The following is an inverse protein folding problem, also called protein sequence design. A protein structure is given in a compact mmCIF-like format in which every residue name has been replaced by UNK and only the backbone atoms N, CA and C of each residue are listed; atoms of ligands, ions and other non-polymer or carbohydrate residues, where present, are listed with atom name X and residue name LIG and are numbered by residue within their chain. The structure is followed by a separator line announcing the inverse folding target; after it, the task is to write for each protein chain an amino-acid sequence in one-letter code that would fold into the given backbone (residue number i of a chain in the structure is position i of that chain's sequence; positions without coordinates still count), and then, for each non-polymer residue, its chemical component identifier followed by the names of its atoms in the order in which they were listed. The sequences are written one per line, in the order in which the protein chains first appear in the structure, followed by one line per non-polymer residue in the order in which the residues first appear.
data_IF_044330596568
#
_entry.id   IF_044330596568
#
_cell.length_a   1.000
_cell.length_b   1.000
_cell.length_c   1.000
_cell.angle_alpha   90.00
_cell.angle_beta   90.00
_cell.angle_gamma   90.00
#
_symmetry.space_group_name_H-M   'P 1'
#
loop_
_entity.id
_entity.type
_entity.pdbx_description
1 polymer ?
#
# COMPACT_ATOMS: atom_id res chain seq x y z
N UNK A 1 -10.36 30.20 -107.79
CA UNK A 1 -10.56 31.63 -107.93
C UNK A 1 -10.62 32.55 -106.17
N UNK A 2 -9.72 33.30 -105.68
CA UNK A 2 -9.98 33.65 -104.42
C UNK A 2 -10.15 32.94 -103.73
N UNK A 3 -8.62 32.84 -102.73
CA UNK A 3 -7.71 33.54 -101.76
C UNK A 3 -8.40 34.20 -100.54
N UNK A 4 -8.56 33.75 -99.57
CA UNK A 4 -8.38 34.50 -98.13
C UNK A 4 -7.61 33.69 -97.04
N UNK A 5 -6.23 34.01 -97.14
CA UNK A 5 -5.41 33.41 -96.01
C UNK A 5 -6.26 34.62 -94.74
N UNK A 6 -6.14 33.77 -93.18
CA UNK A 6 -6.26 34.28 -92.13
C UNK A 6 -5.75 33.53 -90.88
N UNK A 7 -4.42 34.49 -90.58
CA UNK A 7 -3.71 33.89 -89.49
C UNK A 7 -3.88 33.90 -88.20
N UNK A 8 -3.53 32.78 -87.92
CA UNK A 8 -4.28 32.22 -86.60
C UNK A 8 -3.16 32.38 -85.44
N UNK A 9 -3.01 33.25 -84.60
CA UNK A 9 -2.27 33.56 -83.34
C UNK A 9 -2.06 32.77 -82.58
N UNK A 10 -1.28 32.03 -81.89
CA UNK A 10 -0.36 30.61 -81.20
C UNK A 10 -0.50 31.28 -79.99
N UNK A 11 -1.32 31.75 -78.73
CA UNK A 11 -0.78 31.80 -77.57
C UNK A 11 -0.81 30.96 -76.99
N UNK A 12 0.58 30.68 -76.27
CA UNK A 12 1.37 29.60 -75.54
C UNK A 12 1.00 29.91 -74.45
N UNK A 13 -0.18 29.29 -72.95
CA UNK A 13 -0.11 30.12 -71.81
C UNK A 13 0.40 28.79 -71.04
N UNK A 14 1.44 29.23 -70.37
CA UNK A 14 2.34 28.94 -69.80
C UNK A 14 2.06 28.81 -68.47
N UNK A 15 1.55 27.64 -67.90
CA UNK A 15 0.84 27.23 -66.33
C UNK A 15 1.67 27.00 -65.66
N UNK A 16 2.32 27.70 -64.27
CA UNK A 16 3.05 27.42 -63.56
C UNK A 16 2.14 26.31 -62.57
N UNK A 17 2.62 25.59 -62.58
CA UNK A 17 2.04 24.37 -61.39
C UNK A 17 2.13 24.40 -59.81
N UNK A 18 1.83 25.12 -59.12
CA UNK A 18 2.50 25.41 -57.89
C UNK A 18 2.35 24.02 -57.25
N UNK A 19 3.48 23.39 -56.87
CA UNK A 19 3.44 21.93 -56.20
C UNK A 19 3.14 22.56 -54.90
N UNK A 20 2.14 22.43 -53.86
CA UNK A 20 1.84 22.82 -52.58
C UNK A 20 2.20 21.61 -51.86
N UNK A 21 3.21 21.10 -51.21
CA UNK A 21 3.63 20.03 -50.65
C UNK A 21 2.95 20.35 -49.25
N UNK A 22 1.91 19.55 -49.27
CA UNK A 22 0.95 19.27 -47.95
C UNK A 22 2.22 17.96 -47.13
N UNK A 23 2.93 19.38 -46.32
CA UNK A 23 3.88 18.43 -45.05
C UNK A 23 2.65 18.05 -44.22
N UNK A 24 3.14 16.15 -43.32
CA UNK A 24 1.79 15.52 -42.78
C UNK A 24 1.95 17.02 -41.55
N UNK A 25 1.23 17.71 -40.82
CA UNK A 25 0.95 17.72 -39.83
C UNK A 25 0.64 16.60 -39.06
N UNK A 26 2.28 16.52 -38.53
CA UNK A 26 2.05 15.43 -37.04
C UNK A 26 1.59 15.90 -35.91
N UNK A 27 0.11 15.80 -35.78
CA UNK A 27 -0.31 16.11 -34.56
C UNK A 27 0.85 15.85 -33.50
N UNK A 28 1.45 16.65 -32.64
CA UNK A 28 2.09 16.68 -31.49
C UNK A 28 1.30 16.27 -30.58
N UNK A 29 0.71 15.02 -30.26
CA UNK A 29 -0.16 14.24 -29.04
C UNK A 29 0.92 14.79 -27.87
N UNK A 30 -0.36 15.72 -27.77
CA UNK A 30 0.44 16.66 -25.84
C UNK A 30 0.83 15.46 -25.24
N UNK A 31 1.79 15.48 -25.33
CA UNK A 31 2.45 15.00 -23.71
C UNK A 31 2.01 14.84 -22.54
N UNK A 32 0.55 13.88 -22.18
CA UNK A 32 -0.12 14.55 -20.75
C UNK A 32 0.99 14.57 -19.96
N UNK A 33 1.51 15.64 -19.39
CA UNK A 33 2.02 16.07 -18.19
C UNK A 33 1.93 14.65 -17.23
N UNK A 34 3.09 13.91 -16.73
CA UNK A 34 3.54 12.85 -15.82
C UNK A 34 2.94 13.44 -14.23
N UNK A 35 2.08 12.51 -14.12
CA UNK A 35 1.84 12.74 -12.21
C UNK A 35 2.96 12.07 -11.42
N UNK A 36 3.59 12.80 -11.13
CA UNK A 36 4.47 12.21 -9.57
C UNK A 36 3.66 11.38 -8.45
N UNK A 37 3.83 10.27 -8.18
CA UNK A 37 3.74 9.22 -7.32
C UNK A 37 4.76 9.20 -6.23
N UNK A 38 4.63 8.88 -5.43
CA UNK A 38 5.80 8.56 -3.86
C UNK A 38 5.13 7.52 -3.43
N UNK A 39 5.68 6.39 -3.18
CA UNK A 39 5.36 5.25 -2.17
C UNK A 39 6.73 4.81 -1.45
N UNK A 40 6.42 4.28 -0.39
CA UNK A 40 7.26 3.50 0.85
C UNK A 40 7.45 1.90 0.30
N UNK A 41 8.58 1.61 0.18
CA UNK A 41 9.55 0.66 -0.54
C UNK A 41 10.41 0.08 0.79
N UNK A 42 10.22 -1.31 1.20
CA UNK A 42 10.89 -1.53 2.20
C UNK A 42 11.80 -2.73 1.59
N UNK A 43 12.99 -2.45 1.15
CA UNK A 43 14.54 -3.26 1.09
C UNK A 43 14.65 -4.48 2.39
N UNK A 44 14.68 -5.65 2.02
CA UNK A 44 14.77 -6.74 2.21
C UNK A 44 15.87 -7.52 1.99
N UNK A 45 16.79 -7.73 2.95
CA UNK A 45 18.14 -8.79 2.73
C UNK A 45 18.19 -9.94 3.22
N UNK A 46 18.70 -11.35 2.89
CA UNK A 46 18.86 -12.36 3.66
C UNK A 46 19.47 -12.04 4.89
N UNK A 47 18.97 -12.74 6.11
CA UNK A 47 19.20 -12.32 8.15
C UNK A 47 20.59 -12.67 7.76
N UNK A 48 21.48 -13.15 7.07
CA UNK A 48 22.91 -13.70 7.05
C UNK A 48 23.43 -12.09 6.27
N UNK A 49 23.42 -11.59 6.08
CA UNK A 49 23.56 -10.22 4.62
C UNK A 49 23.70 -8.81 5.45
N UNK A 50 24.09 -7.75 5.05
CA UNK A 50 24.86 -6.61 5.30
C UNK A 50 23.96 -6.56 4.56
N UNK A 51 22.70 -4.95 4.56
CA UNK A 51 21.99 -4.26 3.32
C UNK A 51 23.31 -3.37 2.77
N UNK A 52 23.58 -3.78 1.22
CA UNK A 52 24.04 -2.99 0.50
C UNK A 52 23.72 -1.63 -0.04
N UNK A 53 24.27 -0.84 -0.44
CA UNK A 53 24.06 0.57 -0.72
C UNK A 53 22.99 0.21 -1.46
N UNK A 54 21.94 0.71 -1.79
CA UNK A 54 20.82 0.75 -2.72
C UNK A 54 20.86 2.30 -3.82
N UNK A 55 21.26 2.33 -4.95
CA UNK A 55 21.51 3.42 -5.78
C UNK A 55 20.08 3.28 -6.38
N UNK A 56 19.60 5.00 -6.83
CA UNK A 56 17.86 4.96 -7.72
C UNK A 56 18.34 4.33 -9.04
N UNK A 57 19.46 3.98 -9.75
CA UNK A 57 19.63 2.92 -10.61
C UNK A 57 19.28 1.82 -10.46
N UNK A 58 19.47 1.23 -9.51
CA UNK A 58 19.22 -0.31 -9.31
C UNK A 58 17.53 -0.38 -8.86
N UNK A 59 17.24 0.71 -8.98
CA UNK A 59 15.55 0.59 -8.47
C UNK A 59 14.83 -0.09 -10.15
N UNK A 60 14.18 -0.34 -10.66
CA UNK A 60 13.17 -0.74 -11.49
C UNK A 60 11.65 -0.91 -11.36
N UNK A 61 10.99 -0.07 -12.11
CA UNK A 61 9.46 0.00 -11.50
C UNK A 61 9.20 -0.13 -12.96
N UNK A 62 8.28 -1.21 -13.04
CA UNK A 62 7.06 -1.21 -13.99
C UNK A 62 5.48 -1.07 -13.70
N UNK A 63 5.23 -0.41 -14.74
CA UNK A 63 3.43 -0.59 -15.31
C UNK A 63 3.25 -1.44 -16.29
N UNK A 64 2.54 -2.50 -15.99
CA UNK A 64 2.66 -3.53 -16.73
C UNK A 64 4.15 -4.04 -17.64
N UNK A 65 3.84 -3.41 -19.09
CA UNK A 65 5.45 -3.77 -19.66
C UNK A 65 6.18 -2.71 -19.50
N UNK A 66 5.59 -1.32 -19.43
CA UNK A 66 6.14 -0.22 -19.43
C UNK A 66 6.77 0.24 -18.18
N UNK A 67 8.58 0.50 -18.51
CA UNK A 67 9.44 0.97 -17.48
C UNK A 67 8.81 2.34 -16.88
N UNK A 68 8.58 2.84 -15.89
CA UNK A 68 8.41 4.21 -15.26
C UNK A 68 9.60 4.92 -15.17
N UNK A 69 9.70 6.05 -14.97
CA UNK A 69 11.21 7.01 -14.63
C UNK A 69 11.09 7.14 -13.31
N UNK A 70 12.03 6.61 -12.30
CA UNK A 70 12.36 6.89 -11.05
C UNK A 70 12.92 8.51 -10.89
N UNK A 71 12.32 9.34 -9.93
CA UNK A 71 12.92 10.58 -10.29
C UNK A 71 13.23 10.98 -8.56
N UNK A 72 12.78 10.02 -7.78
CA UNK A 72 13.81 9.97 -6.19
C UNK A 72 13.65 8.89 -5.77
N UNK A 73 15.07 8.39 -5.14
CA UNK A 73 15.10 7.10 -4.24
C UNK A 73 16.07 7.49 -2.95
N UNK A 74 15.48 7.77 -2.03
CA UNK A 74 15.45 8.35 -0.55
C UNK A 74 15.27 7.75 0.37
N UNK A 75 16.73 7.13 1.69
CA UNK A 75 16.43 6.53 2.64
C UNK A 75 15.02 7.10 3.46
N UNK A 76 14.01 6.44 4.35
CA UNK A 76 13.26 6.91 5.10
C UNK A 76 13.82 7.61 6.36
N UNK A 77 14.84 8.61 6.76
CA UNK A 77 15.64 8.48 7.49
C UNK A 77 15.59 10.07 7.78
N UNK A 78 16.23 10.85 8.94
CA UNK A 78 16.27 12.00 9.02
C UNK A 78 15.01 12.76 9.24
N UNK A 79 15.10 13.96 7.92
CA UNK A 79 13.60 14.57 7.67
C UNK A 79 12.71 13.94 6.77
N UNK A 80 13.31 12.88 6.12
CA UNK A 80 12.33 11.90 5.59
C UNK A 80 11.53 10.97 6.56
N UNK A 81 12.35 10.56 7.81
CA UNK A 81 12.05 9.67 9.14
C UNK A 81 10.18 9.44 8.84
N UNK A 82 9.42 10.72 9.18
CA UNK A 82 8.05 10.62 9.53
C UNK A 82 7.41 9.55 9.34
N UNK A 83 7.00 9.22 10.22
CA UNK A 83 5.97 8.13 10.54
C UNK A 83 4.98 7.62 11.69
N UNK A 84 3.37 7.83 10.96
CA UNK A 84 2.58 7.40 11.66
C UNK A 84 1.89 6.21 11.64
N UNK A 85 2.34 5.54 12.82
CA UNK A 85 1.67 4.49 13.29
C UNK A 85 1.03 4.18 13.87
N UNK A 86 0.08 2.98 13.60
CA UNK A 86 -0.94 2.82 14.22
C UNK A 86 -1.27 1.58 14.83
N UNK A 87 -1.32 1.43 16.38
CA UNK A 87 -1.16 -0.31 16.59
C UNK A 87 -2.83 -0.55 16.72
N UNK A 88 -3.64 -1.42 16.16
CA UNK A 88 -4.54 -1.89 15.86
C UNK A 88 -4.71 -2.87 15.99
N UNK A 89 -5.69 -3.31 17.65
CA UNK A 89 -5.49 -4.51 18.40
C UNK A 89 -7.26 -4.93 18.30
N UNK A 90 -7.58 -6.25 17.97
CA UNK A 90 -8.93 -6.89 18.04
C UNK A 90 -9.22 -7.17 19.38
N UNK A 91 -10.46 -6.67 19.60
CA UNK A 91 -11.09 -6.75 20.66
C UNK A 91 -11.36 -8.48 21.05
N UNK A 92 -11.75 -9.01 20.12
CA UNK A 92 -12.26 -10.49 19.86
C UNK A 92 -10.79 -11.37 20.18
N UNK A 93 -9.91 -10.85 20.23
CA UNK A 93 -8.40 -11.24 20.58
C UNK A 93 -9.03 -12.08 21.76
N UNK A 94 -7.91 -13.28 22.34
CA UNK A 94 -8.02 -14.26 23.26
C UNK A 94 -7.17 -13.07 24.74
N UNK A 95 -7.61 -13.66 25.82
CA UNK A 95 -6.77 -12.88 27.23
C UNK A 95 -5.79 -12.85 27.51
N UNK A 96 -5.04 -14.32 26.46
CA UNK A 96 -4.00 -14.62 26.75
C UNK A 96 -2.94 -13.41 25.78
N UNK A 97 -3.47 -12.01 25.03
CA UNK A 97 -2.88 -11.28 24.64
C UNK A 97 -2.13 -9.75 25.70
N UNK A 98 -2.56 -10.41 27.22
CA UNK A 98 -2.37 -9.62 28.11
C UNK A 98 -0.95 -9.91 28.06
N UNK A 99 -0.03 -11.14 28.33
CA UNK A 99 1.21 -11.53 28.31
C UNK A 99 2.21 -10.33 27.70
N UNK A 100 1.46 -10.50 26.87
CA UNK A 100 2.28 -9.72 24.83
C UNK A 100 2.00 -8.26 25.44
N UNK A 101 1.36 -7.51 26.18
CA UNK A 101 1.46 -6.09 26.51
C UNK A 101 2.74 -5.28 26.54
N UNK A 102 3.12 -5.95 27.17
CA UNK A 102 4.10 -5.67 27.89
C UNK A 102 5.50 -5.50 27.12
N UNK A 103 5.72 -6.27 26.11
CA UNK A 103 6.76 -6.51 24.55
C UNK A 103 5.56 -5.52 23.74
N UNK A 104 4.54 -4.48 23.60
CA UNK A 104 3.80 -3.65 22.47
C UNK A 104 4.27 -3.01 23.38
N UNK A 105 4.01 -2.61 24.75
CA UNK A 105 4.52 -1.75 25.14
C UNK A 105 6.30 -0.66 25.30
N UNK A 106 7.28 -1.82 25.04
CA UNK A 106 8.31 -1.72 24.80
C UNK A 106 8.73 -1.18 23.18
N UNK A 107 8.04 -1.99 22.98
CA UNK A 107 7.78 -1.50 21.01
C UNK A 107 7.61 -0.48 21.04
N UNK A 108 6.69 0.52 21.05
CA UNK A 108 5.82 1.66 21.20
C UNK A 108 7.23 2.94 21.93
N UNK A 109 7.34 2.11 23.30
CA UNK A 109 8.58 3.21 24.15
C UNK A 109 9.44 3.42 23.04
N UNK A 110 10.25 2.28 22.30
CA UNK A 110 10.95 2.31 21.71
C UNK A 110 11.58 3.12 20.24
N UNK A 111 10.50 3.56 19.57
CA UNK A 111 9.99 3.92 18.79
C UNK A 111 11.29 5.37 18.63
N UNK A 112 11.98 6.13 17.17
CA UNK A 112 12.24 7.32 17.40
C UNK A 112 11.13 8.37 17.18
N UNK A 113 11.79 9.53 18.23
CA UNK A 113 11.01 10.90 18.27
C UNK A 113 10.45 11.05 16.71
N UNK A 114 10.37 10.56 15.52
CA UNK A 114 9.90 11.22 14.12
C UNK A 114 8.41 10.47 13.63
N UNK A 115 8.33 9.30 14.77
CA UNK A 115 7.28 8.07 14.55
C UNK A 115 6.58 8.99 15.77
N UNK A 116 4.89 9.00 15.13
CA UNK A 116 3.90 9.59 16.15
C UNK A 116 2.89 8.41 15.61
N UNK A 117 2.73 7.67 17.47
CA UNK A 117 1.54 6.53 17.51
C UNK A 117 0.27 6.66 18.12
N UNK A 118 -0.46 6.11 17.20
CA UNK A 118 -1.50 5.80 17.77
C UNK A 118 -2.11 4.34 18.09
N UNK A 119 -3.16 4.50 19.21
CA UNK A 119 -3.69 3.35 19.33
C UNK A 119 -5.28 3.02 19.22
N UNK A 120 -5.63 1.94 19.07
CA UNK A 120 -6.77 1.54 19.18
C UNK A 120 -7.89 0.00 18.67
N UNK A 121 -8.60 0.20 19.40
CA UNK A 121 -9.51 -1.25 19.41
C UNK A 121 -10.25 -1.67 18.31
N UNK A 122 -11.09 -2.66 17.85
CA UNK A 122 -11.40 -3.43 16.58
C UNK A 122 -12.59 -3.82 17.33
N UNK A 123 -13.82 -2.93 17.19
CA UNK A 123 -15.25 -3.93 17.61
C UNK A 123 -16.12 -3.14 16.57
N UNK A 124 -17.23 -3.92 16.33
CA UNK A 124 -18.55 -3.94 15.82
C UNK A 124 -18.01 -3.17 14.29
N UNK A 125 -16.91 -3.54 13.27
CA UNK A 125 -16.67 -3.20 12.17
C UNK A 125 -16.26 -1.90 12.46
N UNK A 126 -15.51 -1.39 13.57
CA UNK A 126 -15.06 0.20 13.55
C UNK A 126 -14.10 0.32 14.25
N UNK A 127 -13.03 1.29 15.18
CA UNK A 127 -12.34 1.49 15.28
C UNK A 127 -12.75 2.44 16.54
N UNK A 128 -12.42 2.00 18.16
CA UNK A 128 -12.43 2.81 18.92
C UNK A 128 -11.06 3.57 19.26
N UNK A 129 -10.62 4.77 18.57
CA UNK A 129 -9.48 5.21 19.20
C UNK A 129 -9.05 5.56 20.43
N UNK A 130 -8.42 4.83 21.33
CA UNK A 130 -8.26 5.28 22.55
C UNK A 130 -6.75 6.17 23.27
N UNK A 131 -6.25 6.13 22.07
CA UNK A 131 -5.05 7.19 21.87
C UNK A 131 -5.01 7.62 20.47
N UNK A 132 -4.97 9.06 19.87
CA UNK A 132 -4.78 9.55 18.86
C UNK A 132 -3.42 9.49 18.57
N UNK A 133 -2.80 9.53 17.16
CA UNK A 133 -1.54 10.34 17.45
C UNK A 133 -0.87 10.76 18.17
N UNK A 134 0.32 10.54 18.77
CA UNK A 134 1.17 11.48 19.96
C UNK A 134 2.26 10.77 19.76
N UNK A 135 3.40 11.88 19.71
CA UNK A 135 4.91 11.84 19.77
C UNK A 135 5.23 11.19 21.33
N UNK A 136 4.58 11.43 22.21
CA UNK A 136 4.25 10.97 23.74
C UNK A 136 4.23 9.36 23.65
N UNK A 137 5.11 8.50 23.46
CA UNK A 137 5.28 7.46 22.99
C UNK A 137 4.51 6.34 24.47
N UNK A 138 5.23 7.26 25.50
CA UNK A 138 4.86 6.69 27.09
C UNK A 138 2.88 6.78 27.16
N UNK A 139 2.86 7.24 26.71
CA UNK A 139 1.02 8.29 26.87
C UNK A 139 0.86 7.00 26.03
N UNK A 140 1.18 6.56 24.48
CA UNK A 140 0.85 5.68 23.95
C UNK A 140 0.94 4.10 24.03
N UNK A 141 2.24 4.01 25.01
CA UNK A 141 1.96 2.69 25.93
C UNK A 141 1.04 2.44 26.85
N UNK A 142 0.50 4.03 27.56
CA UNK A 142 -0.32 3.67 28.85
C UNK A 142 -1.62 3.45 28.48
N UNK A 143 -1.78 3.88 26.70
CA UNK A 143 -3.30 3.53 26.43
C UNK A 143 -3.69 1.76 26.47
N UNK A 144 -2.62 1.22 25.94
CA UNK A 144 -2.60 -0.27 25.75
C UNK A 144 -3.55 -1.27 27.12
N UNK A 145 -4.73 -1.81 26.80
CA UNK A 145 -5.23 -2.79 27.69
C UNK A 145 -6.01 -3.57 27.13
N UNK A 146 -6.11 -4.83 27.94
CA UNK A 146 -6.68 -6.08 27.60
C UNK A 146 -7.83 -6.05 26.40
N UNK A 147 -7.89 -7.00 25.55
CA UNK A 147 -9.28 -7.20 24.54
C UNK A 147 -10.35 -7.56 25.32
N UNK A 148 -11.50 -7.00 25.24
CA UNK A 148 -12.85 -7.51 25.89
C UNK A 148 -13.15 -8.72 25.75
N UNK A 149 -12.32 -9.81 24.98
CA UNK A 149 -13.01 -10.84 24.35
C UNK A 149 -14.48 -11.11 23.40
N UNK A 150 -14.71 -9.98 22.55
CA UNK A 150 -15.80 -9.88 22.20
C UNK A 150 -15.34 -8.58 20.90
N UNK A 151 -15.92 -9.18 19.50
CA UNK A 151 -15.71 -8.60 18.53
C UNK A 151 -17.18 -7.51 18.63
N UNK A 152 -17.85 -7.24 19.62
CA UNK A 152 -19.09 -7.12 19.05
C UNK A 152 -20.32 -7.99 18.16
N UNK A 153 -21.08 -6.86 17.72
CA UNK A 153 -22.35 -7.93 17.08
C UNK A 153 -22.18 -8.17 15.49
N UNK A 154 -21.12 -7.06 15.36
CA UNK A 154 -20.43 -7.36 13.74
C UNK A 154 -18.94 -7.22 13.39
N UNK A 155 -18.44 -7.77 13.68
CA UNK A 155 -17.09 -7.79 14.09
C UNK A 155 -16.00 -8.26 12.75
N UNK A 156 -15.88 -7.01 12.02
CA UNK A 156 -14.82 -7.48 10.77
C UNK A 156 -13.56 -6.24 10.93
N UNK A 157 -12.31 -7.38 10.94
CA UNK A 157 -11.33 -6.69 11.05
C UNK A 157 -10.54 -5.57 9.78
N UNK A 158 -11.26 -6.06 8.96
CA UNK A 158 -11.49 -5.79 7.35
C UNK A 158 -12.18 -4.08 7.24
N UNK A 159 -13.20 -4.28 7.65
CA UNK A 159 -14.34 -2.97 8.24
C UNK A 159 -13.73 -2.02 8.58
N UNK A 160 -13.37 -2.52 9.90
CA UNK A 160 -12.64 -1.67 10.87
C UNK A 160 -10.73 -0.99 10.69
N UNK A 161 -10.75 -1.40 9.70
CA UNK A 161 -9.28 -0.96 8.75
C UNK A 161 -9.87 -0.05 7.98
N UNK A 162 -10.89 -0.19 7.20
CA UNK A 162 -11.37 0.59 6.24
C UNK A 162 -11.98 2.30 7.32
N UNK A 163 -12.53 2.16 8.38
CA UNK A 163 -13.09 3.08 9.15
C UNK A 163 -11.88 3.48 9.59
N UNK A 164 -10.90 2.98 10.27
CA UNK A 164 -9.54 3.71 10.92
C UNK A 164 -9.51 4.86 9.89
N UNK A 165 -8.97 4.28 8.33
CA UNK A 165 -8.17 4.68 7.12
C UNK A 165 -9.17 5.84 6.82
N UNK A 166 -10.40 5.81 6.86
CA UNK A 166 -11.12 7.61 6.52
C UNK A 166 -11.30 8.25 7.91
N UNK A 167 -10.36 8.18 8.71
CA UNK A 167 -10.29 9.04 10.05
C UNK A 167 -8.99 9.70 10.26
N UNK A 168 -8.27 8.89 9.07
CA UNK A 168 -6.73 9.02 9.58
C UNK A 168 -6.51 10.59 9.02
N UNK A 169 -5.75 11.59 9.85
CA UNK A 169 -5.37 13.00 9.80
C UNK A 169 -4.43 13.36 8.27
N UNK A 170 -4.67 14.01 8.06
CA UNK A 170 -3.95 14.47 6.76
C UNK A 170 -2.27 14.43 7.21
N UNK A 171 -1.58 14.13 6.55
CA UNK A 171 -0.48 13.95 6.50
C UNK A 171 0.36 13.66 5.42
N UNK A 172 2.23 14.24 5.23
CA UNK A 172 2.86 13.69 4.57
C UNK A 172 3.89 12.24 4.97
N UNK A 173 3.61 12.57 6.21
CA UNK A 173 4.74 11.14 6.60
C UNK A 173 3.61 9.83 6.11
N UNK A 174 4.56 8.82 6.22
CA UNK A 174 4.29 7.34 6.23
C UNK A 174 3.21 6.70 6.60
N UNK A 175 2.06 6.15 6.49
CA UNK A 175 1.34 5.45 6.84
C UNK A 175 1.34 3.95 7.07
N UNK A 176 1.09 3.82 8.67
CA UNK A 176 1.54 1.87 8.69
C UNK A 176 0.65 1.32 10.05
N UNK A 177 0.08 0.70 9.27
CA UNK A 177 -0.60 -0.17 10.73
C UNK A 177 -0.15 -1.78 11.40
N UNK A 178 -0.18 -1.33 12.22
CA UNK A 178 0.28 -3.02 13.48
C UNK A 178 -0.99 -3.30 13.56
N UNK A 179 -1.68 -4.26 12.96
CA UNK A 179 -2.72 -5.01 13.30
C UNK A 179 -2.89 -6.49 13.91
N UNK A 180 -2.95 -6.61 15.10
CA UNK A 180 -2.93 -7.40 16.10
C UNK A 180 -4.46 -8.30 16.33
N UNK A 181 -4.95 -9.38 15.43
CA UNK A 181 -6.13 -9.86 14.75
C UNK A 181 -6.07 -11.76 14.58
N UNK A 182 -7.17 -12.49 15.01
CA UNK A 182 -7.17 -13.38 14.23
C UNK A 182 -7.24 -13.45 12.42
N UNK A 183 -7.54 -12.64 11.94
CA UNK A 183 -8.18 -12.34 10.94
C UNK A 183 -9.82 -12.56 10.32
N UNK A 184 -10.49 -13.25 11.46
CA UNK A 184 -11.53 -13.92 11.09
C UNK A 184 -12.52 -12.70 10.72
N UNK A 185 -13.35 -12.59 9.76
CA UNK A 185 -14.61 -11.75 9.47
C UNK A 185 -15.93 -12.63 10.00
N UNK A 186 -16.10 -12.05 11.20
CA UNK A 186 -17.64 -11.77 11.95
C UNK A 186 -18.91 -11.66 11.28
N UNK A 187 -18.73 -10.58 10.83
CA UNK A 187 -19.67 -9.58 9.81
C UNK A 187 -20.74 -10.81 8.79
N UNK A 188 -19.46 -11.49 8.25
CA UNK A 188 -20.49 -12.03 7.03
C UNK A 188 -20.34 -13.51 7.27
N UNK A 189 -21.13 -13.77 8.48
CA UNK A 189 -21.14 -15.43 9.10
C UNK A 189 -22.54 -15.56 8.25
N UNK A 190 -22.29 -16.95 7.90
CA UNK A 190 -23.80 -17.78 6.59
C UNK A 190 -23.44 -17.42 5.63
N UNK A 191 -22.87 -16.09 4.73
CA UNK A 191 -22.59 -16.13 3.67
C UNK A 191 -21.47 -17.34 3.04
N UNK A 192 -22.14 -18.32 2.40
CA UNK A 192 -21.74 -19.48 1.41
C UNK A 192 -19.81 -19.21 1.03
N UNK A 193 -18.79 -19.16 1.53
CA UNK A 193 -17.95 -19.15 1.36
C UNK A 193 -17.32 -20.15 0.49
N UNK A 194 -17.96 -21.35 0.33
CA UNK A 194 -17.87 -22.59 -0.68
C UNK A 194 -17.63 -22.46 -2.28
N UNK A 195 -16.70 -21.83 -2.16
CA UNK A 195 -16.39 -21.87 -3.99
C UNK A 195 -15.73 -20.47 -4.69
N UNK A 196 -15.45 -19.84 -3.10
CA UNK A 196 -14.59 -18.24 -3.53
C UNK A 196 -13.54 -17.80 -2.88
N UNK A 197 -12.57 -17.97 -3.14
CA UNK A 197 -11.42 -17.99 -2.27
C UNK A 197 -10.56 -16.42 -2.17
N UNK A 198 -11.95 -16.16 -1.79
CA UNK A 198 -12.10 -14.01 -2.03
C UNK A 198 -13.14 -13.54 -0.78
N UNK A 199 -12.91 -13.15 0.55
CA UNK A 199 -13.25 -12.28 1.31
C UNK A 199 -13.01 -10.38 0.56
N UNK A 200 -14.39 -10.22 -0.26
CA UNK A 200 -14.35 -9.22 -0.71
C UNK A 200 -14.00 -7.33 0.75
N UNK A 201 -14.58 -7.84 1.55
CA UNK A 201 -14.10 -7.32 2.57
C UNK A 201 -12.58 -7.19 2.73
N UNK A 202 -11.66 -8.11 2.77
CA UNK A 202 -10.23 -7.57 2.17
C UNK A 202 -9.87 -7.14 1.33
N UNK A 203 -10.74 -7.46 -0.21
CA UNK A 203 -10.32 -6.92 -0.84
C UNK A 203 -10.41 -5.52 -0.79
N UNK A 204 -11.55 -4.98 0.04
CA UNK A 204 -12.06 -3.30 0.23
C UNK A 204 -10.93 -2.47 0.75
N UNK A 205 -10.70 -3.48 1.88
CA UNK A 205 -9.87 -3.05 2.68
C UNK A 205 -8.06 -2.50 1.95
N UNK A 206 -7.92 -3.88 1.43
CA UNK A 206 -6.63 -3.49 0.78
C UNK A 206 -6.46 -1.99 -0.16
N UNK A 207 -7.95 -2.51 -1.10
CA UNK A 207 -7.94 -0.94 -2.18
C UNK A 207 -7.68 0.47 -1.49
N UNK A 208 -8.32 0.07 -0.21
CA UNK A 208 -8.22 1.61 0.50
C UNK A 208 -7.12 1.89 0.93
N UNK A 209 -6.47 0.61 1.52
CA UNK A 209 -4.87 0.72 1.94
C UNK A 209 -3.91 1.38 0.92
N UNK A 210 -4.22 0.83 -0.39
CA UNK A 210 -3.34 1.10 -1.30
C UNK A 210 -3.71 2.69 -2.10
N UNK A 211 -5.11 2.90 -1.84
CA UNK A 211 -5.14 4.31 -2.38
C UNK A 211 -4.51 5.37 -1.26
N UNK A 212 -4.58 4.86 -0.51
CA UNK A 212 -4.04 5.94 1.04
C UNK A 212 -2.27 6.07 0.95
N UNK A 213 -1.91 4.58 0.24
CA UNK A 213 -0.23 4.69 0.46
C UNK A 213 -0.27 4.10 2.46
N UNK A 214 -1.52 3.42 2.75
CA UNK A 214 -0.81 2.74 3.96
C UNK A 214 -0.21 0.89 4.25
N UNK A 215 0.62 0.97 4.68
CA UNK A 215 1.69 -0.09 4.45
C UNK A 215 0.73 -0.82 5.99
N UNK A 216 0.06 -2.08 5.53
CA UNK A 216 -0.97 -2.80 7.22
C UNK A 216 0.53 -3.85 7.11
N UNK A 217 1.29 -4.01 8.25
CA UNK A 217 1.62 -5.28 8.74
C UNK A 217 0.83 -6.11 9.93
N UNK A 218 0.77 -7.28 10.02
CA UNK A 218 -0.39 -8.10 10.83
C UNK A 218 0.55 -9.11 12.03
N UNK A 219 -0.02 -8.72 13.05
CA UNK A 219 0.60 -9.82 14.01
C UNK A 219 -0.89 -10.91 13.99
N UNK A 220 -0.91 -12.52 13.92
CA UNK A 220 -1.49 -13.03 14.25
C UNK A 220 -1.77 -13.42 15.49
N UNK A 221 -3.60 -13.36 16.44
CA UNK A 221 -3.72 -13.90 17.54
C UNK A 221 -5.06 -14.84 18.01
N UNK A 222 -4.55 -15.63 18.39
CA UNK A 222 -6.29 -16.62 17.99
C UNK A 222 -7.32 -15.54 18.79
N UNK A 223 -8.33 -15.21 18.31
CA UNK A 223 -9.47 -14.94 18.82
C UNK A 223 -10.88 -16.05 19.74
N UNK A 224 -11.84 -15.44 20.69
CA UNK A 224 -12.24 -16.17 21.34
C UNK A 224 -12.95 -16.69 21.04
N UNK A 225 -13.83 -17.61 21.73
CA UNK A 225 -15.17 -18.63 21.47
C UNK A 225 -14.80 -19.89 20.48
N UNK A 226 -15.56 -20.13 19.89
CA UNK A 226 -15.96 -21.78 18.86
C UNK A 226 -15.19 -21.30 18.09
N UNK A 227 -15.03 -20.62 17.38
CA UNK A 227 -15.44 -20.10 16.01
C UNK A 227 -13.33 -19.83 16.00
N UNK A 228 -12.86 -19.45 16.84
CA UNK A 228 -11.30 -19.33 17.14
C UNK A 228 -10.80 -20.57 17.45
N UNK A 229 -11.69 -21.38 17.53
CA UNK A 229 -11.28 -23.21 17.88
C UNK A 229 -11.60 -24.18 16.32
N UNK A 230 -12.02 -23.64 15.52
CA UNK A 230 -12.22 -23.89 14.08
C UNK A 230 -10.97 -23.31 12.84
N UNK A 231 -10.89 -24.51 12.60
CA UNK A 231 -9.81 -24.76 12.27
C UNK A 231 -9.79 -23.97 10.59
N UNK A 232 -10.63 -24.06 9.93
CA UNK A 232 -11.36 -23.41 8.69
C UNK A 232 -11.60 -21.90 8.51
N UNK A 233 -12.24 -21.41 9.57
CA UNK A 233 -12.15 -20.29 10.29
C UNK A 233 -10.87 -19.80 10.28
N UNK A 234 -9.87 -19.81 11.36
CA UNK A 234 -8.27 -19.71 11.79
C UNK A 234 -7.64 -19.47 10.70
N UNK A 235 -7.52 -21.05 9.57
CA UNK A 235 -7.21 -20.62 8.34
C UNK A 235 -7.71 -19.61 7.27
N UNK A 236 -8.40 -19.29 7.37
CA UNK A 236 -9.09 -18.41 6.21
C UNK A 236 -9.01 -17.19 6.99
N UNK A 237 -8.99 -16.49 8.27
CA UNK A 237 -8.21 -15.45 8.76
C UNK A 237 -6.65 -14.78 8.56
N UNK A 238 -5.80 -16.18 8.62
CA UNK A 238 -4.75 -16.35 8.29
C UNK A 238 -4.85 -15.59 6.81
N UNK A 239 -5.12 -16.16 6.37
CA UNK A 239 -5.54 -16.16 4.48
C UNK A 239 -5.61 -14.71 4.24
N UNK A 240 -6.68 -14.10 4.81
CA UNK A 240 -7.17 -12.66 4.42
C UNK A 240 -6.15 -11.80 5.47
N UNK A 241 -5.12 -12.16 6.76
CA UNK A 241 -4.22 -10.95 6.87
C UNK A 241 -3.17 -11.18 6.06
N UNK A 242 -2.80 -12.41 5.78
CA UNK A 242 -0.99 -12.44 4.87
C UNK A 242 -1.63 -11.51 3.90
N UNK A 243 -2.71 -12.11 2.85
CA UNK A 243 -3.04 -11.12 1.41
C UNK A 243 -3.42 -9.83 1.74
N UNK A 244 -4.01 -9.19 2.80
CA UNK A 244 -3.37 -7.89 3.04
C UNK A 244 -2.62 -6.96 3.20
N UNK A 245 -1.32 -8.02 4.10
CA UNK A 245 -0.42 -7.39 4.18
C UNK A 245 0.72 -7.50 2.94
N UNK A 246 0.05 -8.81 2.14
CA UNK A 246 1.33 -8.81 1.13
C UNK A 246 0.59 -7.52 -0.40
N UNK A 247 -0.46 -7.35 -0.18
CA UNK A 247 -0.89 -6.32 -1.26
C UNK A 247 -0.69 -4.69 -1.01
N UNK A 248 0.06 -4.47 0.37
CA UNK A 248 0.00 -3.49 1.13
C UNK A 248 1.71 -3.20 1.02
N UNK A 249 2.46 -3.84 0.68
CA UNK A 249 4.12 -3.99 0.60
C UNK A 249 4.12 -4.70 2.56
N UNK A 250 3.10 -4.73 3.46
CA UNK A 250 3.53 -5.43 5.00
C UNK A 250 4.19 -6.88 4.79
N UNK A 251 4.07 -6.86 6.33
CA UNK A 251 4.39 -8.52 6.53
C UNK A 251 3.58 -9.05 7.24
N UNK A 252 3.26 -10.19 7.43
CA UNK A 252 2.08 -10.88 8.49
C UNK A 252 2.77 -11.76 9.66
N UNK A 253 2.67 -11.87 10.39
CA UNK A 253 3.81 -12.29 11.70
C UNK A 253 2.69 -13.56 12.18
N UNK A 254 2.81 -14.76 11.93
CA UNK A 254 2.35 -16.31 12.37
C UNK A 254 2.61 -17.02 12.43
N UNK A 255 2.86 -18.42 13.76
CA UNK A 255 3.66 -19.72 13.83
C UNK A 255 2.32 -20.67 14.24
N UNK A 256 1.59 -20.91 12.57
CA UNK A 256 0.61 -22.13 13.28
C UNK A 256 -0.63 -21.33 13.69
N UNK A 257 -1.36 -21.38 14.41
CA UNK A 257 -2.82 -21.02 14.86
C UNK A 257 -3.08 -21.25 16.28
N UNK A 258 -1.66 -20.94 17.18
CA UNK A 258 -1.25 -20.70 18.39
C UNK A 258 -0.98 -19.32 18.93
N UNK A 259 -1.37 -18.41 19.96
CA UNK A 259 -0.71 -17.39 20.10
C UNK A 259 0.55 -17.42 20.46
N UNK A 260 1.57 -16.75 19.65
CA UNK A 260 3.01 -17.09 19.56
C UNK A 260 3.38 -16.94 21.46
N UNK A 261 4.62 -17.38 21.97
CA UNK A 261 5.39 -17.28 23.48
C UNK A 261 5.64 -16.16 23.18
N UNK A 262 5.97 -15.58 22.45
CA UNK A 262 6.33 -13.93 22.56
C UNK A 262 6.63 -13.06 21.43
N UNK A 263 6.00 -11.93 21.38
CA UNK A 263 5.60 -11.16 20.03
C UNK A 263 7.23 -10.43 19.97
N UNK A 264 8.32 -10.75 20.97
CA UNK A 264 9.50 -9.61 20.70
C UNK A 264 10.53 -10.17 19.11
N UNK A 265 10.18 -11.44 18.95
CA UNK A 265 10.95 -11.69 17.40
C UNK A 265 10.06 -10.99 16.08
N UNK A 266 8.78 -10.93 16.29
CA UNK A 266 8.53 -9.78 15.34
C UNK A 266 8.05 -8.81 15.15
N UNK A 267 8.22 -8.35 16.55
CA UNK A 267 8.72 -6.83 16.67
C UNK A 267 9.82 -6.31 16.72
N UNK A 268 10.93 -7.34 16.46
CA UNK A 268 11.84 -7.10 15.77
C UNK A 268 12.52 -6.98 15.00
N UNK A 269 11.52 -8.26 14.23
CA UNK A 269 11.94 -7.96 12.66
C UNK A 269 10.91 -6.81 11.98
N UNK A 270 9.68 -6.47 13.22
CA UNK A 270 9.00 -5.09 12.09
C UNK A 270 10.17 -3.99 12.22
N UNK A 271 10.59 -3.69 13.64
CA UNK A 271 11.63 -2.99 13.64
C UNK A 271 12.88 -2.66 12.43
N UNK A 272 13.22 -3.73 12.27
CA UNK A 272 14.09 -3.78 10.89
C UNK A 272 13.38 -3.29 9.62
N UNK A 273 12.06 -3.46 9.36
CA UNK A 273 11.14 -3.24 8.11
C UNK A 273 11.40 -2.00 8.65
N UNK A 274 10.58 -1.26 9.46
CA UNK A 274 10.84 0.24 9.54
C UNK A 274 12.44 0.59 9.50
N UNK A 275 13.06 0.12 9.81
CA UNK A 275 14.45 1.10 9.35
C UNK A 275 15.20 1.09 8.12
N UNK A 276 14.70 -0.41 7.33
CA UNK A 276 14.86 -0.26 6.03
C UNK A 276 14.10 0.01 4.70
N UNK A 277 13.16 1.48 5.21
CA UNK A 277 12.43 1.43 4.46
C UNK A 277 13.05 3.22 3.38
N UNK A 278 12.56 3.15 2.30
CA UNK A 278 12.91 3.90 1.10
C UNK A 278 11.17 4.89 1.03
N UNK A 279 11.51 6.58 0.32
CA UNK A 279 10.75 6.68 -0.15
C UNK A 279 11.07 6.26 -1.78
N UNK A 280 10.12 5.63 -2.95
CA UNK A 280 10.27 6.29 -4.07
C UNK A 280 9.60 6.65 -4.79
N UNK A 281 9.81 7.98 -5.26
CA UNK A 281 9.11 8.70 -6.28
C UNK A 281 9.12 8.50 -7.54
N UNK A 282 8.36 8.27 -8.55
CA UNK A 282 8.63 7.98 -10.01
C UNK A 282 7.28 8.92 -10.74
N UNK A 283 7.56 9.00 -12.13
CA UNK A 283 6.82 9.60 -12.69
C UNK A 283 5.40 8.71 -13.47
N UNK A 284 4.25 8.68 -13.50
CA UNK A 284 3.14 7.68 -13.50
C UNK A 284 2.47 8.56 -14.60
N UNK A 285 2.21 7.87 -15.99
CA UNK A 285 0.77 8.28 -16.85
C UNK A 285 -0.25 8.65 -16.03
N UNK A 286 -0.82 9.78 -16.28
CA UNK A 286 -1.92 10.50 -15.94
C UNK A 286 -3.30 9.97 -15.98
N UNK A 287 -3.84 9.35 -15.42
CA UNK A 287 -5.58 8.70 -15.13
C UNK A 287 -6.43 9.36 -15.46
N UNK A 288 -7.66 9.27 -16.62
CA UNK A 288 -8.32 10.07 -17.22
C UNK A 288 -9.45 10.83 -15.56
N UNK A 289 -9.80 9.92 -14.65
CA UNK A 289 -10.51 9.99 -13.67
C UNK A 289 -8.70 9.27 -12.68
N UNK A 290 -8.67 9.75 -11.09
CA UNK A 290 -7.98 8.93 -10.35
C UNK A 290 -8.25 7.44 -10.42
N UNK A 291 -7.21 6.73 -10.29
CA UNK A 291 -7.01 4.73 -10.36
C UNK A 291 -6.15 4.33 -9.64
N UNK A 292 -6.44 3.11 -9.16
CA UNK A 292 -5.33 2.21 -8.45
C UNK A 292 -4.57 1.54 -9.90
N UNK A 293 -2.85 1.59 -10.03
CA UNK A 293 -2.48 1.40 -11.03
C UNK A 293 -1.30 0.03 -10.60
N UNK A 294 -1.73 -1.16 -11.02
CA UNK A 294 -0.76 -2.07 -10.39
C UNK A 294 0.59 -1.95 -10.94
N UNK A 295 1.73 -2.11 -10.62
CA UNK A 295 3.38 -2.07 -10.53
C UNK A 295 4.23 -2.99 -9.93
N UNK A 296 4.79 -3.15 -10.61
CA UNK A 296 5.91 -4.30 -10.47
C UNK A 296 7.50 -3.60 -10.44
N UNK A 297 8.13 -3.80 -8.62
CA UNK A 297 9.34 -3.39 -8.07
C UNK A 297 10.21 -4.27 -8.05
N UNK A 298 11.12 -4.07 -9.09
CA UNK A 298 12.45 -5.07 -8.34
C UNK A 298 13.62 -4.33 -8.44
N UNK A 299 14.60 -5.43 -8.06
CA UNK A 299 16.69 -4.41 -8.00
C UNK A 299 16.98 -5.50 -9.06
N UNK A 300 18.30 -5.07 -9.49
CA UNK A 300 19.59 -5.67 -10.26
C UNK A 300 20.20 -6.67 -9.30
N UNK A 301 20.14 -5.94 -7.91
CA UNK A 301 21.00 -6.19 -6.80
C UNK A 301 20.91 -7.60 -6.39
N UNK A 302 21.67 -8.37 -6.09
CA UNK A 302 21.51 -9.54 -6.05
C UNK A 302 21.60 -9.92 -4.27
N UNK A 303 20.37 -10.46 -3.87
CA UNK A 303 20.29 -10.86 -2.55
C UNK A 303 19.37 -10.11 -1.52
N UNK A 304 19.38 -9.02 -2.73
CA UNK A 304 17.96 -7.18 -1.90
C UNK A 304 16.51 -7.91 -2.80
N UNK A 305 15.43 -8.03 -1.97
CA UNK A 305 13.82 -7.50 -2.06
C UNK A 305 13.33 -6.57 -1.94
N UNK A 306 12.36 -6.10 -2.70
CA UNK A 306 11.60 -5.09 -2.33
C UNK A 306 10.31 -5.94 -2.11
N UNK A 307 9.70 -5.16 -1.14
CA UNK A 307 8.74 -5.37 -0.35
C UNK A 307 7.59 -3.41 -0.88
N UNK A 308 6.82 -3.78 -1.48
CA UNK A 308 5.85 -2.12 -1.59
C UNK A 308 4.52 -2.79 -2.03
N UNK A 309 4.03 -1.63 -1.86
CA UNK A 309 2.29 -2.05 -2.38
C UNK A 309 2.07 -2.54 -3.98
N UNK A 310 1.25 -3.57 -4.36
CA UNK A 310 0.96 -3.79 -5.81
C UNK A 310 0.54 -3.13 -6.40
N UNK A 311 -0.28 -2.21 -6.16
CA UNK A 311 -0.56 -0.63 -6.51
C UNK A 311 -0.58 0.53 -5.93
N UNK A 312 -0.87 1.65 -7.12
CA UNK A 312 -0.40 2.92 -6.65
C UNK A 312 -1.80 3.29 -6.65
N UNK A 313 -2.30 4.44 -6.45
CA UNK A 313 -2.78 5.62 -6.54
C UNK A 313 -2.70 6.80 -7.59
N UNK A 314 -3.13 6.76 -8.66
CA UNK A 314 -2.40 8.05 -9.59
C UNK A 314 -3.92 8.78 -9.74
N UNK A 315 -3.33 10.07 -9.46
CA UNK A 315 -4.67 11.05 -9.94
C UNK A 315 -4.88 11.31 -10.93
N UNK A 316 -5.73 12.13 -11.14
CA UNK A 316 -6.37 12.61 -12.61
C UNK A 316 -4.87 13.85 -12.90
N UNK A 317 -5.20 13.80 -14.10
CA UNK A 317 -4.16 15.24 -14.69
C UNK A 317 -5.47 16.66 -14.82
N UNK A 318 -4.64 17.28 -13.56
CA UNK A 318 -4.93 18.72 -13.56
C UNK A 318 -5.51 19.42 -15.39
#
# INVERSE_FOLDING_TARGET
MKSTFKSMFLYTLTGVMALTSFAPLHAQEGTKAAVPVTITVTANVASDRRMPQINQEDVVIKQGKERLKVTEWVPAQGDRAGLQLFLLIDDASNSSLGSHLGELAAFINAQPSTTSIGVGYMRNATVEIVQDFTADHAAAAKALRLPLGSAGAYGSPYLSVIDLMKRWPASDNRREIVMVTDGVDRARRGTSWRGLNTNPDVDSAADVAMRTGTIIHTIYTPGVGRWARNYWEATTGQMGISKLSDVTGGESFFLGLQTPVSFSPYLDQLQKILDNQYLLSFSAAPAKKGDLRYVTLNTELAGVEFAAPDAVWVSAAN
#
